data_IF_343106735402
#
_entry.id   IF_343106735402
#
_cell.length_a   1.000
_cell.length_b   1.000
_cell.length_c   1.000
_cell.angle_alpha   90.00
_cell.angle_beta   90.00
_cell.angle_gamma   90.00
#
_symmetry.space_group_name_H-M   'P 1'
#
loop_
_entity.id
_entity.type
_entity.pdbx_description
1 polymer ?
#
# COMPACT_ATOMS: atom_id res chain seq x y z
N UNK A 1 -25.19 16.18 -5.54
CA UNK A 1 -24.34 15.74 -4.47
C UNK A 1 -23.27 14.69 -4.45
N UNK A 2 -22.04 14.79 -4.12
CA UNK A 2 -21.03 13.76 -4.27
C UNK A 2 -21.48 12.33 -3.24
N UNK A 3 -21.38 11.42 -4.01
CA UNK A 3 -21.73 9.80 -4.01
C UNK A 3 -20.21 9.76 -2.51
N UNK A 4 -20.66 9.04 -1.43
CA UNK A 4 -19.70 8.72 -0.44
C UNK A 4 -19.53 6.83 -0.88
N UNK A 5 -18.00 7.15 -0.59
CA UNK A 5 -17.10 6.21 -0.12
C UNK A 5 -16.25 6.06 0.68
N UNK A 6 -15.72 4.51 1.51
CA UNK A 6 -15.28 5.00 2.88
C UNK A 6 -13.58 3.85 2.58
N UNK A 7 -12.76 4.63 2.47
CA UNK A 7 -11.33 4.15 2.41
C UNK A 7 -11.40 3.75 3.87
N UNK A 8 -10.60 2.45 3.88
CA UNK A 8 -10.61 1.72 5.03
C UNK A 8 -9.16 2.08 6.13
N UNK A 9 -8.53 3.32 6.37
CA UNK A 9 -7.41 3.53 6.85
C UNK A 9 -7.96 5.19 7.85
N UNK A 10 -7.48 5.61 8.74
CA UNK A 10 -6.84 6.28 9.07
C UNK A 10 -5.70 7.30 9.04
N UNK A 11 -5.19 6.56 8.01
CA UNK A 11 -3.50 7.19 7.48
C UNK A 11 -3.65 8.21 6.77
N UNK A 12 -3.24 9.65 7.31
CA UNK A 12 -3.56 11.10 6.95
C UNK A 12 -3.28 11.18 5.80
N UNK A 13 -1.83 11.08 5.21
CA UNK A 13 -0.97 11.00 3.52
C UNK A 13 -2.07 10.16 2.56
N UNK A 14 -2.19 9.19 3.09
CA UNK A 14 -3.17 8.36 2.57
C UNK A 14 -4.64 8.96 1.89
N UNK A 15 -5.47 9.20 2.63
CA UNK A 15 -6.72 10.33 2.81
C UNK A 15 -6.24 11.39 2.13
N UNK A 16 -5.56 12.14 1.90
CA UNK A 16 -5.37 13.61 1.56
C UNK A 16 -5.07 13.28 -0.09
N UNK A 17 -4.55 12.40 -0.69
CA UNK A 17 -4.22 11.99 -2.04
C UNK A 17 -4.95 11.34 -2.40
N UNK A 18 -6.11 10.44 -2.18
CA UNK A 18 -7.41 9.37 -2.63
C UNK A 18 -8.12 11.15 -2.48
N UNK A 19 -8.17 12.03 -1.36
CA UNK A 19 -9.09 12.80 -1.43
C UNK A 19 -8.85 14.21 -2.68
N UNK A 20 -7.32 14.25 -2.92
CA UNK A 20 -6.93 14.90 -3.98
C UNK A 20 -7.40 14.81 -5.63
N UNK A 21 -7.27 13.23 -5.53
CA UNK A 21 -7.44 12.53 -6.91
C UNK A 21 -9.47 12.04 -7.32
N UNK A 22 -10.18 12.34 -6.24
CA UNK A 22 -11.32 11.69 -6.03
C UNK A 22 -12.29 12.99 -5.58
N UNK A 23 -11.53 13.71 -4.82
CA UNK A 23 -12.77 14.49 -4.33
C UNK A 23 -13.75 15.43 -4.29
N UNK A 24 -13.56 15.56 -5.93
CA UNK A 24 -14.84 16.38 -6.75
C UNK A 24 -15.90 15.53 -6.93
N UNK A 25 -16.22 14.48 -7.42
CA UNK A 25 -16.66 13.30 -7.46
C UNK A 25 -17.39 12.77 -5.90
N UNK A 26 -16.09 12.17 -5.87
CA UNK A 26 -16.52 11.10 -4.28
C UNK A 26 -16.68 11.93 -2.86
N UNK A 27 -16.94 11.84 -1.86
CA UNK A 27 -16.92 12.15 -0.41
C UNK A 27 -15.66 10.59 0.18
N UNK A 28 -14.90 11.35 0.22
CA UNK A 28 -13.78 9.79 0.67
C UNK A 28 -13.96 10.13 2.35
N UNK A 29 -14.35 9.16 3.06
CA UNK A 29 -14.69 8.72 4.20
C UNK A 29 -13.61 7.76 5.21
N UNK A 30 -12.77 8.43 6.26
CA UNK A 30 -11.88 7.57 6.71
C UNK A 30 -12.64 6.25 7.62
N UNK A 31 -11.69 5.44 7.98
CA UNK A 31 -12.66 4.87 9.12
C UNK A 31 -13.19 5.13 10.43
N UNK A 32 -12.54 6.37 11.31
CA UNK A 32 -12.76 7.46 12.20
C UNK A 32 -14.62 7.89 11.93
N UNK A 33 -14.20 8.50 10.12
CA UNK A 33 -15.23 9.35 9.94
C UNK A 33 -17.07 8.48 10.34
N UNK A 34 -16.64 7.03 9.98
CA UNK A 34 -17.81 5.51 10.10
C UNK A 34 -17.84 5.36 11.41
N UNK A 35 -16.99 5.74 12.54
CA UNK A 35 -17.15 5.41 13.65
C UNK A 35 -16.56 4.47 13.97
N UNK A 36 -15.59 3.42 13.26
CA UNK A 36 -14.99 2.08 13.57
C UNK A 36 -13.21 2.60 13.82
N UNK A 37 -13.29 2.30 14.97
CA UNK A 37 -12.32 2.35 16.31
C UNK A 37 -11.54 0.95 16.63
N UNK A 38 -11.94 -0.01 15.85
CA UNK A 38 -11.48 -1.52 15.91
C UNK A 38 -10.17 -1.60 15.18
N UNK A 39 -9.23 -2.32 15.60
CA UNK A 39 -8.52 -3.01 14.67
C UNK A 39 -8.77 -3.77 13.94
N UNK A 40 -8.89 -3.66 12.49
CA UNK A 40 -8.93 -4.73 11.56
C UNK A 40 -8.21 -5.66 11.31
N UNK A 41 -8.46 -6.94 11.04
CA UNK A 41 -7.25 -8.37 10.94
C UNK A 41 -6.83 -8.28 9.55
N UNK A 42 -5.57 -8.51 9.55
CA UNK A 42 -4.90 -8.91 8.21
C UNK A 42 -4.39 -10.04 8.61
N UNK A 43 -4.75 -11.06 8.50
CA UNK A 43 -4.39 -12.23 8.43
C UNK A 43 -4.17 -13.35 7.52
N UNK A 44 -3.98 -12.83 6.58
CA UNK A 44 -3.65 -13.94 5.01
C UNK A 44 -1.93 -13.52 4.92
N UNK A 45 -1.54 -14.57 3.85
CA UNK A 45 0.04 -14.34 3.89
C UNK A 45 -0.29 -13.79 1.74
N UNK A 46 -1.26 -13.32 1.49
CA UNK A 46 -0.91 -12.22 0.51
C UNK A 46 -1.61 -11.26 0.57
N UNK A 47 -1.17 -9.97 -0.13
CA UNK A 47 -1.48 -8.08 -0.32
C UNK A 47 -3.30 -8.64 -0.53
N UNK A 48 -3.51 -9.44 -1.67
CA UNK A 48 -4.59 -9.27 -2.28
C UNK A 48 -5.52 -9.51 -1.12
N UNK A 49 -5.34 -10.86 -0.48
CA UNK A 49 -6.57 -11.87 0.25
C UNK A 49 -6.62 -10.20 2.19
N UNK A 50 -5.36 -9.71 2.38
CA UNK A 50 -5.61 -8.53 3.10
C UNK A 50 -6.11 -7.53 2.79
N UNK A 51 -5.83 -7.07 1.85
CA UNK A 51 -6.73 -5.94 1.30
C UNK A 51 -8.27 -6.48 1.24
N UNK A 52 -8.53 -7.74 0.66
CA UNK A 52 -9.88 -7.79 -0.01
C UNK A 52 -10.50 -8.35 1.51
N UNK A 53 -9.71 -8.90 2.68
CA UNK A 53 -10.66 -8.96 4.53
C UNK A 53 -10.97 -7.67 4.94
N UNK A 54 -9.66 -6.48 4.67
CA UNK A 54 -10.14 -5.12 5.43
C UNK A 54 -11.12 -4.86 4.87
N UNK A 55 -11.46 -4.85 3.38
CA UNK A 55 -12.73 -4.00 2.76
C UNK A 55 -14.05 -4.64 2.75
N UNK A 56 -13.89 -6.23 2.93
CA UNK A 56 -15.05 -7.00 3.56
C UNK A 56 -15.32 -6.73 4.96
N UNK A 57 -14.22 -6.63 5.72
CA UNK A 57 -14.82 -6.05 7.05
C UNK A 57 -15.95 -5.08 6.87
N UNK A 58 -15.12 -4.08 6.45
CA UNK A 58 -16.30 -2.58 6.79
C UNK A 58 -17.09 -2.50 6.12
N UNK A 59 -17.13 -3.25 4.94
CA UNK A 59 -18.69 -3.56 4.13
C UNK A 59 -19.54 -4.38 4.45
N UNK A 60 -19.56 -5.44 5.57
CA UNK A 60 -20.19 -6.06 6.40
C UNK A 60 -20.65 -5.68 7.44
N UNK A 61 -19.72 -4.78 8.25
CA UNK A 61 -20.01 -4.35 9.36
C UNK A 61 -21.35 -2.97 8.84
N UNK A 62 -20.89 -2.36 8.51
CA UNK A 62 -21.27 -0.63 8.20
C UNK A 62 -22.04 -0.57 6.99
N UNK A 63 -22.33 -1.62 6.34
CA UNK A 63 -23.16 -1.47 4.66
C UNK A 63 -22.81 -0.41 3.91
N UNK A 64 -21.80 -0.28 3.92
CA UNK A 64 -20.82 0.85 2.84
C UNK A 64 -19.94 0.46 1.60
N UNK A 65 -20.30 1.16 0.50
CA UNK A 65 -19.19 1.12 -0.88
C UNK A 65 -17.74 1.54 0.03
N UNK A 66 -16.93 0.68 -0.19
CA UNK A 66 -15.55 0.98 0.94
C UNK A 66 -14.40 0.24 -0.32
N UNK A 67 -13.17 0.77 -0.18
CA UNK A 67 -11.94 0.08 -0.60
C UNK A 67 -11.16 0.19 0.51
N UNK A 68 -9.91 -0.94 0.77
CA UNK A 68 -8.73 -0.93 1.14
C UNK A 68 -8.01 -1.45 0.60
N UNK A 69 -6.55 -1.27 0.68
CA UNK A 69 -5.23 -1.16 0.74
C UNK A 69 -4.30 -2.33 1.20
N UNK A 70 -3.28 -3.42 0.80
CA UNK A 70 -2.31 -3.46 1.32
C UNK A 70 -0.99 -3.48 0.82
N UNK A 71 -0.22 -3.36 1.05
CA UNK A 71 1.11 -2.89 0.67
C UNK A 71 2.53 -3.51 0.78
N UNK A 72 3.40 -4.04 0.54
CA UNK A 72 4.58 -5.14 0.12
C UNK A 72 5.55 -4.62 -0.10
N UNK A 73 6.67 -5.07 0.01
CA UNK A 73 7.91 -5.01 -0.37
C UNK A 73 8.63 -6.69 -0.98
N UNK A 74 8.75 -7.19 -2.11
CA UNK A 74 8.70 -8.55 -2.27
C UNK A 74 10.21 -8.72 -2.94
N UNK A 75 11.28 -9.16 -2.34
CA UNK A 75 12.79 -9.76 -2.79
C UNK A 75 12.69 -10.76 -3.06
N UNK A 76 13.32 -11.15 -4.76
CA UNK A 76 13.09 -11.99 -5.43
C UNK A 76 13.86 -13.14 -4.78
N UNK A 77 15.08 -12.89 -4.53
CA UNK A 77 16.64 -13.83 -3.83
C UNK A 77 15.79 -14.36 -2.22
N UNK A 78 14.43 -13.57 -2.11
CA UNK A 78 14.06 -13.99 -0.46
C UNK A 78 12.78 -14.82 -0.75
N UNK A 79 12.20 -15.03 -2.27
CA UNK A 79 11.20 -15.90 -2.00
C UNK A 79 9.91 -14.99 -2.30
N UNK A 80 10.11 -13.59 -2.48
CA UNK A 80 9.24 -12.43 -1.76
C UNK A 80 8.94 -12.21 -0.62
N UNK A 81 9.96 -12.11 0.57
CA UNK A 81 10.02 -11.64 1.97
C UNK A 81 10.74 -10.09 1.60
N UNK A 82 10.05 -9.07 2.48
CA UNK A 82 9.51 -9.29 3.48
C UNK A 82 7.90 -9.61 2.64
N UNK A 83 7.32 -9.29 2.10
CA UNK A 83 5.74 -9.23 1.23
C UNK A 83 4.64 -8.73 2.29
N UNK A 84 3.81 -9.63 2.93
CA UNK A 84 2.70 -9.38 3.83
C UNK A 84 3.15 -8.50 5.29
N UNK A 85 4.51 -9.54 5.36
CA UNK A 85 5.16 -8.84 7.28
C UNK A 85 6.16 -7.56 6.51
N UNK A 86 5.97 -7.06 5.88
CA UNK A 86 7.10 -5.64 5.75
C UNK A 86 7.16 -4.54 6.57
N UNK A 87 5.69 -4.12 7.57
CA UNK A 87 5.81 -3.44 8.34
C UNK A 87 6.49 -4.25 9.20
N UNK A 88 6.48 -5.32 9.81
CA UNK A 88 7.08 -6.07 11.10
C UNK A 88 7.84 -7.06 11.06
N UNK A 89 8.48 -6.77 9.81
CA UNK A 89 9.49 -8.20 9.28
C UNK A 89 10.84 -8.14 10.65
N UNK A 90 10.94 -7.50 11.38
CA UNK A 90 11.96 -7.81 12.14
C UNK A 90 11.37 -8.07 13.22
N UNK A 91 11.58 -9.03 14.25
CA UNK A 91 11.07 -9.55 15.45
C UNK A 91 10.85 -8.87 16.35
N UNK A 92 9.62 -8.85 17.04
CA UNK A 92 9.50 -8.37 18.62
C UNK A 92 9.12 -6.41 18.09
N UNK A 93 9.15 -5.94 17.19
CA UNK A 93 8.79 -4.76 16.27
C UNK A 93 7.51 -4.69 15.80
N UNK A 94 6.81 -3.25 15.79
CA UNK A 94 5.86 -3.08 14.83
C UNK A 94 6.18 -1.78 14.63
N UNK A 95 6.42 -1.74 12.61
CA UNK A 95 6.63 -0.39 12.10
C UNK A 95 8.06 0.52 12.39
N UNK A 96 8.88 -0.57 12.63
CA UNK A 96 9.96 -0.01 12.79
C UNK A 96 11.20 -0.25 11.44
N UNK A 97 11.19 0.47 10.86
CA UNK A 97 11.55 1.02 9.87
C UNK A 97 12.86 0.74 9.84
N UNK A 98 13.81 1.00 10.66
CA UNK A 98 15.15 0.61 11.08
C UNK A 98 15.75 -0.50 11.12
N UNK A 99 15.11 -1.54 12.17
CA UNK A 99 15.21 -2.71 12.53
C UNK A 99 14.80 -3.92 10.99
N UNK A 100 13.79 -3.61 10.51
CA UNK A 100 13.11 -3.85 9.58
C UNK A 100 13.95 -4.15 7.99
N UNK A 101 14.92 -2.84 7.87
CA UNK A 101 15.44 -2.45 6.98
C UNK A 101 17.18 -3.18 7.36
N UNK A 102 17.47 -3.11 8.54
CA UNK A 102 18.54 -4.52 9.42
C UNK A 102 18.44 -5.24 8.41
N UNK A 103 17.58 -5.85 9.35
CA UNK A 103 16.89 -7.80 9.31
C UNK A 103 17.27 -7.68 7.31
N UNK A 104 16.50 -7.08 6.36
CA UNK A 104 16.76 -7.50 5.08
C UNK A 104 18.43 -7.11 4.69
N UNK A 105 18.90 -6.38 5.06
CA UNK A 105 20.16 -6.04 4.55
C UNK A 105 21.05 -7.15 5.06
N UNK A 106 21.05 -7.80 5.96
CA UNK A 106 21.75 -9.16 6.40
C UNK A 106 21.35 -10.03 6.09
N UNK A 107 19.95 -10.03 6.05
CA UNK A 107 19.60 -11.42 4.64
C UNK A 107 19.61 -11.53 3.63
N UNK A 108 20.12 -10.23 2.71
CA UNK A 108 20.97 -10.07 1.32
C UNK A 108 22.18 -10.23 1.41
N UNK A 109 23.17 -9.91 2.49
CA UNK A 109 24.72 -10.12 3.16
C UNK A 109 25.08 -11.17 1.96
N UNK A 110 26.09 -11.18 0.94
CA UNK A 110 26.92 -11.45 -0.12
C UNK A 110 25.82 -12.24 -1.04
N UNK A 111 24.94 -11.43 -0.78
CA UNK A 111 23.67 -11.98 -2.21
C UNK A 111 23.91 -10.71 -3.50
N UNK A 112 24.28 -11.31 -4.72
CA UNK A 112 24.65 -10.79 -6.03
C UNK A 112 22.58 -10.02 -6.75
N UNK A 113 21.83 -11.05 -6.56
CA UNK A 113 20.59 -10.62 -6.99
C UNK A 113 19.95 -9.82 -5.74
N UNK A 114 19.40 -8.53 -6.06
CA UNK A 114 18.80 -7.64 -5.43
C UNK A 114 17.76 -7.07 -5.77
N UNK A 115 17.24 -7.81 -6.73
CA UNK A 115 16.02 -7.65 -7.53
C UNK A 115 14.92 -7.66 -6.17
N UNK A 116 13.77 -6.39 -6.49
CA UNK A 116 12.72 -6.33 -5.15
C UNK A 116 11.45 -5.21 -6.35
N UNK A 117 10.50 -5.85 -5.75
CA UNK A 117 9.11 -4.63 -6.02
C UNK A 117 8.65 -4.38 -4.85
N UNK A 118 8.15 -3.00 -4.77
CA UNK A 118 7.49 -2.56 -4.17
C UNK A 118 5.56 -2.69 -4.91
N UNK A 119 4.49 -3.75 -4.15
CA UNK A 119 2.78 -3.53 -4.82
C UNK A 119 2.13 -3.08 -3.74
N UNK A 120 1.23 -2.47 -4.24
CA UNK A 120 -0.24 -2.42 -3.36
C UNK A 120 -1.02 -2.66 -4.40
N UNK A 121 -1.85 -3.28 -3.41
CA UNK A 121 -3.29 -3.66 -4.17
C UNK A 121 -4.35 -3.37 -3.04
N UNK A 122 -5.39 -2.63 -3.91
CA UNK A 122 -6.64 -2.28 -3.54
C UNK A 122 -7.53 -3.05 -4.11
N UNK A 123 -8.55 -3.79 -2.73
CA UNK A 123 -10.06 -4.33 -2.54
C UNK A 123 -11.06 -3.29 -3.15
N UNK A 124 -11.60 -2.96 -3.76
CA UNK A 124 -13.00 -2.31 -4.01
C UNK A 124 -14.26 -2.81 -3.80
N UNK A 125 -15.31 -3.02 -2.69
CA UNK A 125 -16.05 -3.70 -2.84
C UNK A 125 -17.83 -2.08 -2.68
N UNK A 126 -18.95 -2.86 -3.80
CA UNK A 126 -19.50 -1.68 -4.02
C UNK A 126 -20.48 -2.46 -3.96
N UNK A 127 -21.87 -1.92 -3.70
CA UNK A 127 -23.27 -2.72 -3.11
C UNK A 127 -23.83 -3.12 -4.51
N UNK A 128 -24.36 -4.06 -5.02
CA UNK A 128 -25.13 -4.04 -6.36
C UNK A 128 -26.45 -3.88 -5.86
N UNK A 129 -26.79 -4.40 -6.87
CA UNK A 129 -28.65 -4.53 -6.87
C UNK A 129 -28.96 -5.53 -6.43
N UNK A 130 -27.83 -7.29 -6.40
CA UNK A 130 -28.87 -8.23 -5.92
C UNK A 130 -27.59 -8.52 -4.59
N UNK A 131 -26.16 -8.39 -5.02
CA UNK A 131 -25.09 -8.68 -4.31
C UNK A 131 -23.92 -7.58 -4.38
N UNK A 132 -22.89 -7.71 -3.62
CA UNK A 132 -22.00 -7.21 -3.42
C UNK A 132 -20.57 -7.40 -4.82
N UNK A 133 -20.06 -6.00 -5.28
CA UNK A 133 -19.03 -6.58 -6.47
C UNK A 133 -17.84 -6.04 -5.91
N UNK A 134 -16.81 -6.71 -6.43
CA UNK A 134 -15.29 -6.74 -5.63
C UNK A 134 -14.47 -6.65 -7.35
N UNK A 135 -13.74 -5.63 -7.02
CA UNK A 135 -13.12 -5.01 -7.87
C UNK A 135 -11.65 -4.95 -7.33
N UNK A 136 -10.26 -5.48 -7.77
CA UNK A 136 -8.90 -5.84 -7.56
C UNK A 136 -8.02 -4.67 -8.36
N UNK A 137 -7.33 -3.89 -8.37
CA UNK A 137 -6.16 -2.96 -8.48
C UNK A 137 -5.31 -3.07 -7.66
N UNK A 138 -3.82 -3.41 -8.80
CA UNK A 138 -2.71 -3.38 -8.54
C UNK A 138 -1.73 -2.81 -8.81
N UNK A 139 -1.02 -1.93 -7.97
CA UNK A 139 0.51 -1.19 -8.42
C UNK A 139 1.60 -1.48 -8.51
N UNK A 140 2.62 -1.49 -9.07
CA UNK A 140 3.73 -2.27 -8.83
C UNK A 140 4.89 -1.39 -9.10
N UNK A 141 6.20 -1.07 -8.58
CA UNK A 141 7.70 -0.64 -9.30
C UNK A 141 8.53 -1.57 -8.74
N UNK A 142 9.32 -1.64 -9.90
CA UNK A 142 10.57 -2.43 -9.83
C UNK A 142 11.22 -1.66 -9.92
N UNK A 143 12.96 -2.60 -8.70
CA UNK A 143 14.04 -1.54 -8.80
C UNK A 143 14.82 -2.70 -8.16
N UNK A 144 15.77 -2.30 -7.00
CA UNK A 144 16.95 -2.91 -6.44
C UNK A 144 17.14 -2.79 -4.97
N UNK A 145 17.29 -3.74 -4.30
CA UNK A 145 17.93 -3.18 -3.07
C UNK A 145 19.09 -2.65 -2.82
N UNK A 146 19.75 -1.68 -2.22
CA UNK A 146 20.47 -1.08 -2.20
C UNK A 146 21.93 -1.93 -1.27
N UNK A 147 22.88 -1.83 -0.84
CA UNK A 147 23.88 -2.41 0.25
C UNK A 147 24.04 -1.61 1.61
N UNK A 148 23.60 -0.18 1.17
CA UNK A 148 23.69 0.86 2.57
C UNK A 148 22.23 1.44 2.69
N UNK A 149 21.71 2.17 3.29
CA UNK A 149 21.00 3.52 4.03
C UNK A 149 21.12 4.73 2.86
N UNK A 150 20.92 5.18 2.53
CA UNK A 150 20.75 6.35 1.84
C UNK A 150 19.73 7.50 1.62
N UNK A 151 19.90 8.46 2.03
CA UNK A 151 18.41 9.80 2.00
C UNK A 151 17.85 9.27 3.26
N UNK A 152 17.31 10.26 3.56
CA UNK A 152 16.61 10.92 5.04
C UNK A 152 15.15 11.14 4.47
N UNK A 153 14.42 11.40 3.26
CA UNK A 153 12.48 11.61 3.32
C UNK A 153 12.41 9.99 3.07
N UNK A 154 10.81 9.81 3.38
CA UNK A 154 10.07 8.96 3.01
C UNK A 154 9.58 7.94 4.43
N UNK A 155 9.43 6.93 4.23
CA UNK A 155 9.36 5.77 5.41
C UNK A 155 9.81 4.39 4.71
N UNK A 156 9.87 3.87 5.85
CA UNK A 156 9.50 1.66 5.58
C UNK A 156 11.25 1.77 4.97
N UNK A 157 11.17 1.32 3.42
CA UNK A 157 12.33 0.94 3.17
C UNK A 157 12.83 1.70 1.88
N UNK A 158 12.06 2.89 2.13
CA UNK A 158 12.76 3.99 0.98
C UNK A 158 14.12 3.98 0.56
N UNK A 159 15.23 4.71 2.02
CA UNK A 159 16.30 4.03 1.57
C UNK A 159 17.26 3.01 1.05
N UNK A 160 16.78 2.20 1.82
CA UNK A 160 17.61 1.23 0.77
C UNK A 160 16.69 0.53 -0.65
N UNK A 161 15.85 1.13 -1.02
CA UNK A 161 14.87 0.86 -2.23
C UNK A 161 15.51 1.82 -3.18
N UNK A 162 15.77 1.34 -5.02
CA UNK A 162 16.36 1.89 -5.75
C UNK A 162 15.41 1.77 -6.79
N UNK A 163 14.67 2.66 -7.08
CA UNK A 163 13.51 2.12 -8.37
C UNK A 163 14.18 2.25 -10.00
N UNK A 164 13.81 1.14 -10.47
CA UNK A 164 14.59 0.98 -11.72
C UNK A 164 14.22 2.71 -12.43
N UNK A 165 15.42 2.69 -13.42
CA UNK A 165 15.54 3.97 -14.30
C UNK A 165 15.70 5.53 -13.70
N UNK A 166 16.29 4.77 -12.00
CA UNK A 166 17.37 5.96 -11.19
C UNK A 166 18.62 5.10 -10.83
N UNK A 167 19.35 6.52 -10.04
CA UNK A 167 20.33 6.46 -9.92
C UNK A 167 20.56 6.66 -8.31
N UNK A 168 19.31 6.71 -7.65
CA UNK A 168 19.18 7.10 -6.27
C UNK A 168 18.30 6.46 -5.43
N UNK A 169 17.86 6.07 -4.23
CA UNK A 169 16.68 5.79 -3.22
C UNK A 169 16.10 6.35 -3.64
N UNK A 170 14.20 5.56 -3.66
CA UNK A 170 13.42 6.52 -3.06
C UNK A 170 13.45 7.51 -2.20
N UNK A 171 14.00 7.33 -0.77
CA UNK A 171 14.24 8.77 0.23
C UNK A 171 15.01 9.96 -0.41
N UNK A 172 16.18 9.47 -1.42
CA UNK A 172 16.93 10.41 -1.44
C UNK A 172 16.30 11.27 -3.13
N UNK A 173 15.26 10.63 -4.04
CA UNK A 173 14.43 10.87 -4.79
C UNK A 173 13.64 12.23 -4.09
N UNK A 174 13.29 11.59 -2.98
CA UNK A 174 11.49 12.72 -2.29
C UNK A 174 10.52 12.18 -2.57
N UNK A 175 9.79 12.93 -1.57
CA UNK A 175 7.94 12.54 -2.12
C UNK A 175 7.40 12.78 -3.42
N UNK A 176 7.80 14.18 -3.87
CA UNK A 176 7.58 14.29 -5.14
C UNK A 176 7.38 13.62 -6.50
N UNK A 177 8.83 13.24 -6.16
CA UNK A 177 9.00 12.21 -7.55
C UNK A 177 8.26 11.22 -7.10
N UNK A 178 8.32 10.17 -5.72
CA UNK A 178 8.15 8.66 -5.68
C UNK A 178 6.52 8.71 -5.53
N UNK A 179 5.63 9.81 -5.06
CA UNK A 179 4.36 10.31 -6.26
C UNK A 179 4.03 10.23 -7.33
N UNK A 180 4.86 10.04 -8.01
CA UNK A 180 4.35 10.10 -9.35
C UNK A 180 4.45 8.59 -9.82
N UNK A 181 5.44 7.73 -9.47
CA UNK A 181 6.21 6.78 -9.89
C UNK A 181 6.01 5.54 -8.82
N UNK A 182 4.98 5.51 -7.58
CA UNK A 182 5.56 4.53 -6.84
C UNK A 182 4.00 3.56 -7.06
N UNK A 183 4.34 2.77 -6.68
CA UNK A 183 3.25 1.66 -6.89
C UNK A 183 2.22 1.56 -6.22
N UNK A 184 1.90 2.50 -5.29
CA UNK A 184 0.36 3.36 -4.81
C UNK A 184 -0.21 4.37 -5.57
N UNK A 185 0.77 4.95 -6.82
CA UNK A 185 0.19 5.75 -7.71
C UNK A 185 -0.22 4.98 -8.44
N UNK A 186 0.02 4.19 -9.31
CA UNK A 186 -0.22 3.13 -10.08
C UNK A 186 -1.35 2.43 -9.78
N UNK A 187 -1.41 2.07 -8.65
CA UNK A 187 -3.14 1.44 -7.80
C UNK A 187 -3.88 2.28 -7.69
N UNK A 188 -3.47 3.61 -7.36
CA UNK A 188 -4.60 4.43 -7.35
C UNK A 188 -5.16 5.18 -8.64
N UNK A 189 -4.71 5.41 -9.37
CA UNK A 189 -4.70 5.95 -10.98
C UNK A 189 -5.39 4.46 -11.62
N UNK A 190 -5.51 3.40 -10.90
CA UNK A 190 -5.97 3.00 -11.79
C UNK A 190 -7.72 2.13 -10.99
N UNK A 191 -7.91 2.46 -9.65
CA UNK A 191 -8.94 2.82 -8.65
C UNK A 191 -9.60 3.90 -9.52
N UNK A 192 -9.04 5.15 -9.54
CA UNK A 192 -9.76 6.65 -9.87
C UNK A 192 -10.35 6.43 -11.29
N UNK A 193 -9.77 5.60 -12.23
CA UNK A 193 -10.41 5.71 -13.84
C UNK A 193 -11.47 4.96 -13.55
N UNK A 194 -11.25 3.76 -12.69
CA UNK A 194 -12.43 2.70 -12.69
C UNK A 194 -13.81 3.72 -12.23
N UNK A 195 -13.44 4.10 -10.85
CA UNK A 195 -14.29 4.77 -10.37
C UNK A 195 -15.02 6.56 -10.94
N UNK A 196 -14.65 6.95 -11.97
CA UNK A 196 -14.75 8.16 -12.46
C UNK A 196 -15.54 7.93 -14.01
N UNK A 197 -15.52 6.33 -14.30
CA UNK A 197 -15.53 5.86 -15.94
C UNK A 197 -17.80 6.10 -15.32
N UNK A 198 -17.96 6.39 -16.58
CA UNK A 198 -19.69 6.62 -16.42
C UNK A 198 -19.99 5.64 -17.20
#
# INVERSE_FOLDING_TARGET
>A
MKKQIVFATNTAHKLDEIRHILGEAFEVKSLSDIGCHEDIPEEFDTLEDNALQKASYVHDKYHVDCFADDTGLEVEALNGEPGVHSARYAEGTDHDSQANMDKLLRKLEGEDNRNARFRTVIALIQQGETEAKVSLFQGTVYGTITREKSGAEGFGYDPIFQPDGYDKTFAELGNDIKNTISHRAHAVSKLAEFLLKK
#
